data_IF_687337967721
#
_entry.id   IF_687337967721
#
_cell.length_a   1.000
_cell.length_b   1.000
_cell.length_c   1.000
_cell.angle_alpha   90.00
_cell.angle_beta   90.00
_cell.angle_gamma   90.00
#
_symmetry.space_group_name_H-M   'P 1'
#
loop_
_entity.id
_entity.type
_entity.pdbx_description
1 polymer ?
2 non-polymer ?
3 non-polymer ?
4 water ?
#
# COMPACT_ATOMS: atom_id res chain seq x y z
N UNK A 9 -10.63 22.47 25.39
CA UNK A 9 -10.23 22.67 23.96
C UNK A 9 -8.84 23.30 23.76
N UNK A 10 -7.78 22.45 23.64
CA UNK A 10 -6.30 22.84 23.57
C UNK A 10 -5.39 22.05 22.55
N UNK A 11 -5.20 22.61 21.36
CA UNK A 11 -4.69 21.89 20.19
C UNK A 11 -3.16 21.90 20.12
N UNK A 12 -2.57 20.90 19.41
CA UNK A 12 -1.14 20.99 19.13
C UNK A 12 -0.74 22.34 18.45
N UNK A 13 0.48 22.87 18.73
CA UNK A 13 0.92 24.16 18.15
C UNK A 13 1.05 24.00 16.61
N UNK A 14 1.01 25.10 15.87
CA UNK A 14 1.15 25.04 14.42
C UNK A 14 1.09 26.44 13.80
N UNK A 15 1.46 26.55 12.51
CA UNK A 15 1.51 27.87 11.83
C UNK A 15 0.08 28.47 11.65
N UNK A 16 -0.01 29.79 11.76
CA UNK A 16 -1.27 30.51 11.61
C UNK A 16 -1.85 30.37 10.18
N UNK A 17 -3.09 29.87 10.03
CA UNK A 17 -3.59 29.64 8.66
C UNK A 17 -4.21 30.91 8.07
N UNK A 18 -4.35 30.94 6.75
CA UNK A 18 -5.22 31.91 6.09
C UNK A 18 -6.62 31.31 5.80
N UNK A 19 -7.64 32.16 5.65
CA UNK A 19 -8.98 31.63 5.42
C UNK A 19 -9.08 30.81 4.09
N UNK A 20 -9.73 29.65 4.14
CA UNK A 20 -9.95 28.73 3.00
C UNK A 20 -8.64 28.07 2.59
N UNK A 21 -7.64 28.87 2.23
CA UNK A 21 -6.36 28.28 1.75
C UNK A 21 -5.57 27.58 2.85
N UNK A 22 -5.94 27.82 4.11
CA UNK A 22 -5.29 27.22 5.30
C UNK A 22 -3.80 27.59 5.36
N UNK A 23 -2.94 26.57 5.45
CA UNK A 23 -1.49 26.72 5.52
C UNK A 23 -0.85 26.53 4.16
N UNK A 24 -1.61 26.86 3.10
CA UNK A 24 -1.17 26.66 1.73
C UNK A 24 0.21 27.26 1.40
N UNK A 25 0.48 28.46 1.90
CA UNK A 25 1.75 29.16 1.64
C UNK A 25 2.99 28.46 2.22
N UNK A 26 2.77 27.59 3.20
CA UNK A 26 3.83 26.84 3.85
C UNK A 26 3.85 25.38 3.44
N UNK A 27 3.08 25.02 2.42
CA UNK A 27 2.95 23.64 2.08
C UNK A 27 3.19 23.54 0.61
N UNK A 28 4.36 23.03 0.28
CA UNK A 28 4.76 22.89 -1.08
C UNK A 28 4.22 21.56 -1.56
N UNK A 29 3.29 21.73 -2.46
CA UNK A 29 2.50 20.70 -3.05
C UNK A 29 3.39 19.63 -3.73
N UNK A 30 4.52 20.05 -4.29
CA UNK A 30 5.50 19.15 -4.92
C UNK A 30 6.27 18.25 -3.96
N UNK A 31 6.66 18.77 -2.82
CA UNK A 31 7.22 17.87 -1.81
C UNK A 31 6.65 18.18 -0.44
N UNK A 32 5.45 17.59 -0.26
CA UNK A 32 4.68 17.78 0.97
C UNK A 32 5.43 17.24 2.17
N UNK A 33 6.09 16.09 1.98
CA UNK A 33 6.88 15.52 3.09
C UNK A 33 7.91 16.51 3.66
N UNK A 34 8.68 17.18 2.80
CA UNK A 34 9.68 18.18 3.21
C UNK A 34 9.06 19.33 3.94
N UNK A 35 7.91 19.79 3.46
CA UNK A 35 7.24 20.93 4.05
C UNK A 35 6.80 20.59 5.44
N UNK A 36 6.21 19.41 5.60
CA UNK A 36 5.73 18.99 6.87
C UNK A 36 6.90 18.73 7.85
N UNK A 37 8.00 18.07 7.38
CA UNK A 37 9.23 17.95 8.23
C UNK A 37 9.75 19.32 8.70
N UNK A 38 9.75 20.31 7.79
CA UNK A 38 10.13 21.69 8.19
C UNK A 38 9.20 22.21 9.30
N UNK A 39 7.88 22.15 9.10
CA UNK A 39 6.95 22.58 10.17
C UNK A 39 7.16 21.80 11.50
N UNK A 40 7.34 20.47 11.44
CA UNK A 40 7.61 19.65 12.67
C UNK A 40 8.84 20.12 13.47
N UNK A 41 9.90 20.39 12.73
CA UNK A 41 11.15 20.87 13.28
C UNK A 41 11.00 22.24 13.97
N UNK A 42 10.13 23.09 13.41
CA UNK A 42 9.76 24.39 13.94
C UNK A 42 8.84 24.31 15.20
N UNK A 43 7.71 23.61 15.09
CA UNK A 43 6.69 23.52 16.13
C UNK A 43 6.79 22.35 17.12
N UNK A 44 7.40 21.23 16.72
CA UNK A 44 7.40 20.02 17.58
C UNK A 44 6.92 18.74 16.89
N UNK A 45 7.08 17.58 17.55
CA UNK A 45 6.75 16.30 16.83
C UNK A 45 5.25 16.10 16.59
N UNK A 46 4.43 16.75 17.40
CA UNK A 46 2.97 16.70 17.25
C UNK A 46 2.44 18.14 16.98
N UNK A 47 1.81 18.36 15.84
CA UNK A 47 1.52 19.72 15.39
C UNK A 47 0.19 19.79 14.63
N UNK A 48 -0.33 21.01 14.45
CA UNK A 48 -1.61 21.24 13.79
C UNK A 48 -1.38 21.92 12.49
N UNK A 49 -2.05 21.42 11.46
CA UNK A 49 -1.94 22.03 10.13
C UNK A 49 -3.36 22.34 9.59
N UNK A 50 -3.48 23.28 8.65
CA UNK A 50 -4.72 23.56 7.91
C UNK A 50 -4.53 23.16 6.45
N UNK A 51 -5.09 22.03 6.09
CA UNK A 51 -4.93 21.50 4.75
C UNK A 51 -6.10 22.05 3.95
N UNK A 52 -5.88 23.17 3.26
CA UNK A 52 -7.02 24.00 2.83
C UNK A 52 -7.88 24.28 4.07
N UNK A 53 -9.21 24.18 3.94
CA UNK A 53 -10.09 24.52 5.08
C UNK A 53 -10.03 23.50 6.27
N UNK A 54 -9.33 22.37 6.12
CA UNK A 54 -9.38 21.25 7.07
C UNK A 54 -8.27 21.28 8.11
N UNK A 55 -8.69 21.26 9.37
CA UNK A 55 -7.77 21.28 10.48
C UNK A 55 -7.33 19.86 10.72
N UNK A 56 -6.01 19.67 10.75
CA UNK A 56 -5.45 18.31 10.89
C UNK A 56 -4.34 18.30 11.90
N UNK A 57 -4.39 17.31 12.80
CA UNK A 57 -3.21 16.99 13.60
C UNK A 57 -2.25 15.99 12.92
N UNK A 58 -0.96 16.34 12.88
CA UNK A 58 0.11 15.59 12.23
C UNK A 58 1.09 14.96 13.25
N UNK A 59 1.54 13.73 13.00
CA UNK A 59 2.43 13.04 13.99
C UNK A 59 3.70 12.66 13.25
N UNK A 60 4.86 13.07 13.78
CA UNK A 60 6.18 13.00 13.17
C UNK A 60 7.15 12.21 14.05
N UNK A 61 7.80 11.20 13.48
CA UNK A 61 8.75 10.38 14.23
C UNK A 61 8.05 9.21 14.89
N UNK A 62 8.86 8.21 15.29
CA UNK A 62 8.42 6.97 15.86
C UNK A 62 7.62 7.22 17.10
N UNK A 63 8.19 7.97 18.05
CA UNK A 63 7.55 8.13 19.36
C UNK A 63 6.13 8.67 19.26
N UNK A 64 5.97 9.71 18.43
CA UNK A 64 4.68 10.39 18.31
C UNK A 64 3.65 9.46 17.65
N UNK A 65 4.01 8.87 16.49
CA UNK A 65 3.12 7.87 15.83
C UNK A 65 2.76 6.63 16.74
N UNK A 66 3.75 6.04 17.39
CA UNK A 66 3.57 4.89 18.26
C UNK A 66 2.68 5.27 19.47
N UNK A 67 2.99 6.39 20.12
CA UNK A 67 2.14 6.83 21.27
C UNK A 67 0.67 6.98 20.91
N UNK A 68 0.38 7.41 19.68
CA UNK A 68 -0.99 7.62 19.29
C UNK A 68 -1.58 6.32 18.86
N UNK A 69 -0.94 5.69 17.88
CA UNK A 69 -1.62 4.63 17.20
C UNK A 69 -1.55 3.30 18.00
N UNK A 70 -0.58 3.17 18.89
CA UNK A 70 -0.47 1.99 19.74
C UNK A 70 -0.97 2.24 21.17
N UNK A 71 -0.26 3.09 21.90
CA UNK A 71 -0.55 3.38 23.31
C UNK A 71 -2.00 3.88 23.44
N UNK A 72 -2.53 4.62 22.45
CA UNK A 72 -3.93 5.07 22.50
C UNK A 72 -4.71 4.58 21.29
N UNK A 73 -4.48 3.30 20.99
CA UNK A 73 -5.01 2.62 19.80
C UNK A 73 -6.48 2.85 19.58
N UNK A 74 -7.22 2.85 20.67
CA UNK A 74 -8.69 2.83 20.57
C UNK A 74 -9.17 4.23 20.14
N UNK A 75 -8.53 5.26 20.69
CA UNK A 75 -8.93 6.66 20.43
C UNK A 75 -8.58 7.10 18.98
N UNK A 76 -7.46 6.58 18.49
CA UNK A 76 -6.93 6.95 17.21
C UNK A 76 -7.33 6.00 16.03
N UNK A 77 -8.25 5.04 16.27
CA UNK A 77 -8.62 4.07 15.26
C UNK A 77 -9.66 4.58 14.26
N UNK A 78 -10.00 5.87 14.25
CA UNK A 78 -10.98 6.36 13.29
C UNK A 78 -10.26 6.54 11.95
N UNK A 79 -11.04 6.56 10.87
CA UNK A 79 -10.55 6.79 9.49
C UNK A 79 -10.91 8.25 9.17
N UNK A 80 -9.93 9.06 8.84
CA UNK A 80 -10.19 10.44 8.43
C UNK A 80 -10.65 10.59 6.97
N UNK A 81 -10.84 11.85 6.55
CA UNK A 81 -11.17 12.23 5.16
C UNK A 81 -9.99 11.98 4.23
N UNK A 82 -10.31 11.53 3.01
CA UNK A 82 -9.40 11.33 1.86
C UNK A 82 -10.07 11.70 0.53
N UNK A 83 -9.81 12.93 0.10
CA UNK A 83 -10.61 13.57 -0.91
C UNK A 83 -10.53 12.88 -2.25
N UNK A 84 -9.39 12.34 -2.63
CA UNK A 84 -9.30 11.60 -3.91
C UNK A 84 -10.31 10.53 -4.00
N UNK A 85 -10.67 9.99 -2.83
CA UNK A 85 -11.47 8.78 -2.80
C UNK A 85 -12.86 8.87 -2.20
N UNK A 86 -13.09 9.77 -1.24
CA UNK A 86 -14.35 9.87 -0.49
C UNK A 86 -15.57 10.13 -1.38
N UNK A 87 -15.41 10.95 -2.42
CA UNK A 87 -16.56 11.25 -3.35
C UNK A 87 -17.18 9.89 -3.88
N UNK A 88 -16.33 8.86 -3.98
CA UNK A 88 -16.79 7.56 -4.48
C UNK A 88 -17.25 6.59 -3.38
N UNK A 89 -16.39 6.39 -2.39
CA UNK A 89 -16.65 5.46 -1.28
C UNK A 89 -17.72 5.94 -0.30
N UNK A 90 -17.70 7.22 0.03
CA UNK A 90 -18.70 7.85 0.87
C UNK A 90 -18.82 7.13 2.17
N UNK A 91 -17.71 6.65 2.71
CA UNK A 91 -17.72 6.04 4.03
C UNK A 91 -18.12 4.57 4.03
N UNK A 92 -18.34 3.99 2.86
CA UNK A 92 -18.62 2.52 2.75
C UNK A 92 -17.35 1.72 2.34
N UNK A 93 -17.32 0.41 2.66
CA UNK A 93 -16.21 -0.48 2.31
C UNK A 93 -15.28 -0.56 3.50
N UNK A 94 -14.49 -1.61 3.59
CA UNK A 94 -13.70 -1.75 4.79
C UNK A 94 -12.69 -0.61 5.12
N UNK A 95 -11.93 -0.17 4.10
CA UNK A 95 -10.83 0.79 4.22
C UNK A 95 -11.35 2.19 4.53
N UNK A 96 -12.56 2.47 4.12
CA UNK A 96 -13.06 3.85 4.29
C UNK A 96 -14.09 4.01 5.36
N UNK A 97 -14.42 2.96 6.08
CA UNK A 97 -15.43 3.04 7.10
C UNK A 97 -14.90 3.41 8.49
N UNK A 98 -15.87 3.66 9.39
CA UNK A 98 -15.64 4.02 10.80
C UNK A 98 -16.49 3.20 11.75
N UNK A 99 -16.14 3.22 13.02
CA UNK A 99 -16.90 2.61 14.08
C UNK A 99 -17.31 1.18 13.78
N UNK A 100 -18.58 0.92 14.02
CA UNK A 100 -19.17 -0.38 13.85
C UNK A 100 -19.01 -1.01 12.46
N UNK A 101 -19.18 -0.20 11.41
CA UNK A 101 -19.00 -0.67 10.04
C UNK A 101 -17.59 -1.23 9.80
N UNK A 102 -16.59 -0.46 10.22
CA UNK A 102 -15.17 -0.87 10.11
C UNK A 102 -14.88 -2.18 10.81
N UNK A 103 -15.31 -2.33 12.07
CA UNK A 103 -15.11 -3.58 12.85
C UNK A 103 -15.69 -4.86 12.19
N UNK A 104 -16.95 -4.84 11.83
CA UNK A 104 -17.61 -5.91 11.09
C UNK A 104 -16.91 -6.28 9.76
N UNK A 105 -16.70 -5.30 8.89
CA UNK A 105 -16.11 -5.56 7.58
C UNK A 105 -14.68 -6.06 7.69
N UNK A 106 -13.95 -5.48 8.61
CA UNK A 106 -12.61 -5.90 8.87
C UNK A 106 -12.52 -7.32 9.37
N UNK A 107 -13.34 -7.63 10.37
CA UNK A 107 -13.36 -8.97 10.96
C UNK A 107 -13.72 -10.03 9.93
N UNK A 108 -14.69 -9.72 9.08
CA UNK A 108 -15.13 -10.65 8.05
C UNK A 108 -14.11 -10.77 6.93
N UNK A 109 -13.61 -9.63 6.45
CA UNK A 109 -12.62 -9.61 5.38
C UNK A 109 -11.42 -10.47 5.84
N UNK A 110 -11.01 -10.31 7.09
CA UNK A 110 -9.88 -11.12 7.61
C UNK A 110 -10.25 -12.65 7.60
N UNK A 111 -11.46 -12.99 8.08
CA UNK A 111 -11.86 -14.41 8.28
C UNK A 111 -11.98 -15.02 6.93
N UNK A 112 -12.46 -14.22 6.00
CA UNK A 112 -12.72 -14.73 4.67
C UNK A 112 -11.43 -14.94 3.88
N UNK A 113 -10.48 -14.02 4.00
CA UNK A 113 -9.22 -14.19 3.29
C UNK A 113 -8.40 -15.38 3.89
N UNK A 114 -8.41 -15.56 5.22
CA UNK A 114 -7.88 -16.79 5.83
C UNK A 114 -8.54 -18.08 5.26
N UNK A 115 -9.86 -18.07 5.14
CA UNK A 115 -10.62 -19.15 4.51
C UNK A 115 -10.24 -19.48 3.07
N UNK A 116 -9.82 -18.48 2.28
CA UNK A 116 -9.27 -18.80 0.93
C UNK A 116 -7.77 -19.13 0.87
N UNK A 117 -7.12 -19.24 2.04
CA UNK A 117 -5.73 -19.66 2.10
C UNK A 117 -4.70 -18.62 2.58
N UNK A 118 -5.11 -17.37 2.79
CA UNK A 118 -4.15 -16.33 3.24
C UNK A 118 -3.50 -16.69 4.59
N UNK A 119 -2.18 -16.47 4.68
CA UNK A 119 -1.42 -16.92 5.84
C UNK A 119 -1.22 -18.45 5.98
N UNK A 120 -1.56 -19.26 4.97
CA UNK A 120 -1.35 -20.72 5.09
C UNK A 120 -0.68 -21.28 3.85
N UNK A 121 -0.52 -22.60 3.79
CA UNK A 121 0.01 -23.25 2.61
C UNK A 121 -0.74 -22.90 1.29
N UNK A 122 -2.06 -22.75 1.32
CA UNK A 122 -2.86 -22.48 0.09
C UNK A 122 -2.51 -21.23 -0.72
N UNK A 123 -2.24 -20.10 -0.07
CA UNK A 123 -1.90 -18.89 -0.78
C UNK A 123 -0.47 -18.93 -1.26
N UNK A 124 0.40 -19.50 -0.45
CA UNK A 124 1.73 -19.84 -0.92
C UNK A 124 1.69 -20.56 -2.29
N UNK A 125 0.86 -21.59 -2.38
CA UNK A 125 0.70 -22.34 -3.66
C UNK A 125 0.11 -21.51 -4.86
N UNK A 126 -0.87 -20.68 -4.53
CA UNK A 126 -1.39 -19.71 -5.50
C UNK A 126 -0.29 -18.71 -5.95
N UNK A 127 0.55 -18.22 -5.05
CA UNK A 127 1.63 -17.30 -5.48
C UNK A 127 2.67 -18.05 -6.36
N UNK A 128 2.99 -19.27 -5.95
CA UNK A 128 3.92 -20.06 -6.73
C UNK A 128 3.33 -20.31 -8.12
N UNK A 129 2.02 -20.65 -8.16
CA UNK A 129 1.26 -20.88 -9.39
C UNK A 129 1.30 -19.63 -10.32
N UNK A 130 1.05 -18.47 -9.74
CA UNK A 130 1.08 -17.26 -10.54
C UNK A 130 2.47 -16.78 -10.98
N UNK A 131 3.46 -16.91 -10.08
CA UNK A 131 4.86 -16.53 -10.37
C UNK A 131 5.31 -17.30 -11.60
N UNK A 132 4.90 -18.56 -11.69
CA UNK A 132 5.17 -19.41 -12.85
C UNK A 132 4.81 -18.77 -14.13
N UNK A 133 3.66 -18.09 -14.18
CA UNK A 133 3.31 -17.49 -15.45
C UNK A 133 4.20 -16.30 -15.78
N UNK A 134 4.57 -15.55 -14.72
CA UNK A 134 5.42 -14.37 -14.91
C UNK A 134 6.78 -14.86 -15.48
N UNK A 135 7.34 -15.93 -14.88
CA UNK A 135 8.58 -16.57 -15.39
C UNK A 135 8.49 -16.77 -16.91
N UNK A 136 7.39 -17.38 -17.36
CA UNK A 136 7.15 -17.74 -18.79
C UNK A 136 7.21 -16.44 -19.59
N UNK A 137 6.41 -15.46 -19.16
CA UNK A 137 6.32 -14.13 -19.77
C UNK A 137 7.69 -13.40 -19.89
N UNK A 138 8.47 -13.39 -18.81
CA UNK A 138 9.79 -12.76 -18.82
C UNK A 138 10.84 -13.50 -19.73
N UNK A 139 10.93 -14.83 -19.63
CA UNK A 139 11.70 -15.66 -20.61
C UNK A 139 11.28 -15.30 -22.06
N UNK A 140 9.96 -15.20 -22.28
CA UNK A 140 9.36 -14.85 -23.59
C UNK A 140 9.69 -13.45 -24.14
N UNK A 141 10.45 -12.67 -23.37
CA UNK A 141 10.93 -11.40 -23.88
C UNK A 141 12.35 -11.47 -24.49
N UNK A 142 13.09 -12.55 -24.19
CA UNK A 142 14.44 -12.86 -24.75
C UNK A 142 15.39 -11.68 -24.50
N UNK A 143 15.46 -11.27 -23.23
CA UNK A 143 16.32 -10.20 -22.76
C UNK A 143 16.21 -8.85 -23.44
N UNK A 144 15.07 -8.59 -24.09
CA UNK A 144 14.83 -7.26 -24.70
C UNK A 144 14.61 -6.23 -23.57
N UNK A 145 14.85 -4.93 -23.80
CA UNK A 145 14.49 -3.95 -22.77
C UNK A 145 12.98 -3.82 -22.67
N UNK A 146 12.44 -4.10 -21.49
CA UNK A 146 10.99 -3.97 -21.28
C UNK A 146 10.72 -3.05 -20.11
N UNK A 147 9.60 -2.34 -20.14
CA UNK A 147 9.10 -1.62 -18.97
C UNK A 147 8.43 -2.72 -18.15
N UNK A 148 9.04 -3.12 -17.01
CA UNK A 148 8.44 -4.22 -16.22
C UNK A 148 7.06 -3.94 -15.54
N UNK A 149 6.58 -2.67 -15.59
CA UNK A 149 5.35 -2.18 -14.90
C UNK A 149 4.20 -3.18 -14.93
N UNK A 150 3.71 -3.47 -16.12
CA UNK A 150 2.53 -4.36 -16.32
C UNK A 150 2.84 -5.86 -16.29
N UNK A 151 4.10 -6.23 -16.44
CA UNK A 151 4.51 -7.59 -16.29
C UNK A 151 4.29 -7.97 -14.84
N UNK A 152 4.78 -7.11 -13.93
CA UNK A 152 4.67 -7.31 -12.52
C UNK A 152 3.23 -7.14 -12.06
N UNK A 153 2.55 -6.13 -12.54
CA UNK A 153 1.24 -5.83 -12.02
C UNK A 153 0.22 -6.92 -12.41
N UNK A 154 0.34 -7.48 -13.62
CA UNK A 154 -0.54 -8.61 -14.00
C UNK A 154 -0.44 -9.75 -13.02
N UNK A 155 0.78 -10.05 -12.54
CA UNK A 155 1.08 -11.25 -11.82
C UNK A 155 0.56 -11.03 -10.38
N UNK A 156 0.91 -9.87 -9.84
CA UNK A 156 0.48 -9.49 -8.46
C UNK A 156 -1.03 -9.46 -8.30
N UNK A 157 -1.68 -8.84 -9.27
CA UNK A 157 -3.14 -8.65 -9.24
C UNK A 157 -3.87 -10.00 -9.31
N UNK A 158 -3.26 -10.95 -10.03
CA UNK A 158 -3.84 -12.30 -10.22
C UNK A 158 -3.91 -13.10 -8.94
N UNK A 159 -3.05 -12.82 -7.99
CA UNK A 159 -3.19 -13.48 -6.72
C UNK A 159 -4.47 -13.03 -5.98
N UNK A 160 -4.64 -11.70 -5.83
CA UNK A 160 -5.81 -11.21 -5.10
C UNK A 160 -7.08 -11.49 -5.92
N UNK A 161 -7.00 -11.35 -7.26
CA UNK A 161 -8.10 -11.60 -8.22
C UNK A 161 -8.66 -13.01 -8.10
N UNK A 162 -7.77 -13.99 -7.98
CA UNK A 162 -8.14 -15.40 -7.74
C UNK A 162 -9.03 -15.56 -6.58
N UNK A 163 -8.69 -14.83 -5.53
CA UNK A 163 -9.37 -14.95 -4.28
C UNK A 163 -10.70 -14.20 -4.36
N UNK A 164 -10.70 -13.02 -4.94
CA UNK A 164 -11.83 -12.15 -4.83
C UNK A 164 -12.83 -12.48 -5.98
N UNK A 165 -12.32 -12.87 -7.15
CA UNK A 165 -13.18 -13.21 -8.27
C UNK A 165 -13.28 -14.71 -8.61
N UNK A 166 -12.54 -15.58 -7.91
CA UNK A 166 -12.64 -17.00 -8.24
C UNK A 166 -11.67 -17.54 -9.29
N UNK A 167 -11.14 -16.67 -10.16
CA UNK A 167 -10.25 -17.04 -11.23
C UNK A 167 -9.25 -15.90 -11.58
N UNK A 168 -8.04 -16.30 -11.96
CA UNK A 168 -7.04 -15.41 -12.54
C UNK A 168 -7.54 -14.90 -13.87
N UNK A 169 -7.09 -13.72 -14.26
CA UNK A 169 -7.22 -13.23 -15.62
C UNK A 169 -6.07 -13.73 -16.52
N UNK A 170 -6.41 -13.94 -17.79
CA UNK A 170 -5.43 -14.21 -18.79
C UNK A 170 -4.58 -12.94 -18.95
N UNK A 171 -3.26 -13.09 -19.07
CA UNK A 171 -2.34 -11.99 -19.38
C UNK A 171 -2.65 -11.15 -20.64
N UNK A 172 -3.29 -11.75 -21.63
CA UNK A 172 -3.67 -11.02 -22.84
C UNK A 172 -5.12 -10.48 -22.85
N UNK A 173 -5.84 -10.61 -21.74
CA UNK A 173 -7.24 -10.10 -21.61
C UNK A 173 -7.20 -8.53 -21.60
N UNK A 174 -7.78 -7.90 -22.62
CA UNK A 174 -7.60 -6.44 -22.78
C UNK A 174 -8.33 -5.61 -21.69
N UNK A 175 -9.37 -6.20 -21.10
CA UNK A 175 -10.11 -5.61 -20.03
C UNK A 175 -9.24 -5.63 -18.74
N UNK A 176 -8.42 -6.69 -18.61
CA UNK A 176 -7.55 -6.83 -17.47
C UNK A 176 -6.46 -5.73 -17.55
N UNK A 177 -5.89 -5.51 -18.75
CA UNK A 177 -4.89 -4.47 -18.97
C UNK A 177 -5.44 -3.06 -18.57
N UNK A 178 -6.64 -2.79 -19.06
CA UNK A 178 -7.44 -1.58 -18.73
C UNK A 178 -7.60 -1.26 -17.24
N UNK A 179 -7.97 -2.31 -16.50
CA UNK A 179 -8.17 -2.22 -15.08
C UNK A 179 -6.90 -1.90 -14.42
N UNK A 180 -5.82 -2.54 -14.86
CA UNK A 180 -4.49 -2.25 -14.31
C UNK A 180 -4.01 -0.81 -14.49
N UNK A 181 -4.31 -0.22 -15.64
CA UNK A 181 -4.05 1.17 -15.95
C UNK A 181 -4.84 2.07 -15.02
N UNK A 182 -6.13 1.76 -14.85
CA UNK A 182 -7.00 2.45 -13.86
C UNK A 182 -6.34 2.51 -12.47
N UNK A 183 -5.85 1.37 -11.99
CA UNK A 183 -5.22 1.32 -10.69
C UNK A 183 -3.92 2.13 -10.69
N UNK A 184 -3.11 1.97 -11.73
CA UNK A 184 -1.86 2.69 -11.86
C UNK A 184 -2.08 4.21 -11.91
N UNK A 185 -2.99 4.66 -12.78
CA UNK A 185 -3.25 6.10 -12.90
C UNK A 185 -3.74 6.71 -11.59
N UNK A 186 -4.70 6.08 -10.95
CA UNK A 186 -5.33 6.69 -9.77
C UNK A 186 -4.40 6.66 -8.58
N UNK A 187 -3.71 5.54 -8.37
CA UNK A 187 -2.67 5.48 -7.39
C UNK A 187 -1.60 6.58 -7.50
N UNK A 188 -1.08 6.79 -8.70
CA UNK A 188 -0.01 7.76 -8.92
C UNK A 188 -0.53 9.19 -8.75
N UNK A 189 -1.78 9.42 -9.13
CA UNK A 189 -2.38 10.73 -8.98
C UNK A 189 -2.25 11.28 -7.53
N UNK A 190 -2.42 10.42 -6.51
CA UNK A 190 -2.27 10.89 -5.10
C UNK A 190 -0.82 11.29 -4.71
N UNK A 191 0.13 10.93 -5.56
CA UNK A 191 1.52 11.27 -5.34
C UNK A 191 1.89 12.58 -5.99
N UNK A 192 1.08 13.07 -6.93
CA UNK A 192 1.49 14.23 -7.71
C UNK A 192 1.16 15.52 -6.95
N UNK A 193 1.74 16.59 -7.44
CA UNK A 193 1.51 17.90 -6.88
C UNK A 193 0.00 18.25 -7.05
N UNK A 194 -0.59 17.91 -8.18
CA UNK A 194 -2.03 18.06 -8.39
C UNK A 194 -2.89 17.24 -7.41
N UNK A 195 -2.52 15.98 -7.17
CA UNK A 195 -3.17 15.14 -6.12
C UNK A 195 -3.19 15.83 -4.74
N UNK A 196 -2.03 16.40 -4.35
CA UNK A 196 -1.93 17.15 -3.09
C UNK A 196 -2.84 18.40 -3.04
N UNK A 197 -2.88 19.15 -4.16
CA UNK A 197 -3.68 20.35 -4.26
C UNK A 197 -5.12 19.91 -4.12
N UNK A 198 -5.47 18.80 -4.79
CA UNK A 198 -6.82 18.27 -4.76
C UNK A 198 -7.31 17.98 -3.32
N UNK A 199 -6.42 17.41 -2.53
CA UNK A 199 -6.74 17.08 -1.14
C UNK A 199 -7.13 18.37 -0.39
N UNK A 200 -6.42 19.45 -0.66
CA UNK A 200 -6.74 20.74 -0.07
C UNK A 200 -8.03 21.35 -0.58
N UNK A 201 -8.22 21.31 -1.91
CA UNK A 201 -9.22 22.14 -2.55
C UNK A 201 -10.20 21.35 -3.39
N UNK A 202 -10.54 20.14 -2.97
CA UNK A 202 -11.43 19.28 -3.78
C UNK A 202 -12.77 19.92 -4.11
N UNK A 203 -13.31 20.78 -3.24
CA UNK A 203 -14.71 21.24 -3.47
C UNK A 203 -14.74 22.17 -4.74
N UNK A 204 -13.61 22.78 -5.07
CA UNK A 204 -13.40 23.56 -6.30
C UNK A 204 -12.82 22.64 -7.42
N UNK A 205 -11.75 21.94 -7.09
CA UNK A 205 -11.06 21.18 -8.11
C UNK A 205 -11.86 20.05 -8.80
N UNK A 206 -12.81 19.44 -8.08
CA UNK A 206 -13.73 18.48 -8.68
C UNK A 206 -14.52 18.93 -9.94
N UNK A 207 -14.68 20.23 -10.08
CA UNK A 207 -15.47 20.80 -11.17
C UNK A 207 -14.50 21.40 -12.25
N UNK A 208 -13.21 21.19 -12.12
CA UNK A 208 -12.26 21.82 -13.03
C UNK A 208 -11.60 20.74 -13.93
N UNK A 209 -11.26 21.11 -15.19
CA UNK A 209 -10.51 20.10 -16.02
C UNK A 209 -9.10 19.93 -15.42
N UNK A 210 -8.54 18.75 -15.57
CA UNK A 210 -7.33 18.48 -14.92
C UNK A 210 -7.10 16.99 -14.74
N UNK A 211 -5.89 16.62 -14.30
CA UNK A 211 -5.56 15.20 -14.16
C UNK A 211 -6.53 14.50 -13.19
N UNK A 212 -7.14 15.27 -12.28
CA UNK A 212 -8.11 14.73 -11.34
C UNK A 212 -9.26 14.07 -12.09
N UNK A 213 -9.69 14.65 -13.20
CA UNK A 213 -10.81 14.11 -13.97
C UNK A 213 -10.53 12.70 -14.47
N UNK A 214 -9.31 12.45 -14.95
CA UNK A 214 -8.92 11.12 -15.38
C UNK A 214 -8.89 10.12 -14.19
N UNK A 215 -8.34 10.53 -13.04
CA UNK A 215 -8.36 9.69 -11.84
C UNK A 215 -9.80 9.24 -11.47
N UNK A 216 -10.75 10.17 -11.45
CA UNK A 216 -12.18 9.91 -11.27
C UNK A 216 -12.77 8.91 -12.28
N UNK A 217 -12.47 9.10 -13.57
CA UNK A 217 -12.95 8.16 -14.54
C UNK A 217 -12.42 6.71 -14.26
N UNK A 218 -11.15 6.60 -13.86
CA UNK A 218 -10.52 5.31 -13.55
C UNK A 218 -11.11 4.66 -12.31
N UNK A 219 -11.28 5.44 -11.25
CA UNK A 219 -11.90 4.94 -10.06
C UNK A 219 -13.35 4.49 -10.34
N UNK A 220 -14.16 5.31 -11.03
CA UNK A 220 -15.49 4.92 -11.60
C UNK A 220 -15.43 3.60 -12.46
N UNK A 221 -14.45 3.52 -13.38
CA UNK A 221 -14.25 2.29 -14.19
C UNK A 221 -14.03 1.05 -13.29
N UNK A 222 -13.31 1.22 -12.21
CA UNK A 222 -12.99 0.10 -11.34
C UNK A 222 -14.23 -0.33 -10.61
N UNK A 223 -14.93 0.65 -10.02
CA UNK A 223 -16.21 0.39 -9.44
C UNK A 223 -17.23 -0.31 -10.39
N UNK A 224 -17.42 0.17 -11.64
CA UNK A 224 -18.39 -0.43 -12.57
C UNK A 224 -18.05 -1.88 -12.83
N UNK A 225 -16.76 -2.18 -12.86
CA UNK A 225 -16.26 -3.52 -13.10
C UNK A 225 -16.61 -4.45 -11.95
N UNK A 226 -16.38 -3.99 -10.72
CA UNK A 226 -16.69 -4.80 -9.54
C UNK A 226 -18.23 -5.00 -9.43
N UNK A 227 -18.98 -3.92 -9.63
CA UNK A 227 -20.46 -4.00 -9.71
C UNK A 227 -20.90 -5.10 -10.70
N UNK A 228 -20.36 -5.09 -11.91
CA UNK A 228 -20.71 -6.05 -12.95
C UNK A 228 -20.36 -7.49 -12.52
N UNK A 229 -19.20 -7.68 -11.89
CA UNK A 229 -18.82 -8.99 -11.40
C UNK A 229 -19.73 -9.45 -10.28
N UNK A 230 -20.05 -8.57 -9.34
CA UNK A 230 -20.99 -8.92 -8.25
C UNK A 230 -22.39 -9.40 -8.80
N UNK A 231 -22.91 -8.71 -9.82
CA UNK A 231 -24.20 -9.04 -10.47
C UNK A 231 -24.17 -10.44 -11.05
N UNK A 232 -23.08 -10.75 -11.76
CA UNK A 232 -22.84 -12.07 -12.33
C UNK A 232 -22.77 -13.15 -11.24
N UNK A 233 -21.98 -12.92 -10.19
CA UNK A 233 -21.93 -13.82 -9.05
C UNK A 233 -23.31 -14.03 -8.38
N UNK A 234 -24.14 -12.99 -8.26
CA UNK A 234 -25.51 -13.14 -7.74
C UNK A 234 -26.33 -14.12 -8.60
N UNK A 235 -26.39 -13.84 -9.89
CA UNK A 235 -27.16 -14.64 -10.84
C UNK A 235 -26.81 -16.16 -10.85
N UNK A 236 -25.59 -16.51 -10.46
CA UNK A 236 -25.11 -17.90 -10.49
C UNK A 236 -24.68 -18.44 -9.12
N UNK A 237 -25.05 -17.77 -8.05
CA UNK A 237 -24.59 -18.13 -6.71
C UNK A 237 -25.13 -19.49 -6.26
N UNK A 238 -24.21 -20.37 -5.81
CA UNK A 238 -24.52 -21.58 -5.04
C UNK A 238 -24.18 -21.31 -3.56
N UNK A 239 -25.23 -21.08 -2.69
CA UNK A 239 -25.08 -20.65 -1.29
C UNK A 239 -24.45 -21.66 -0.31
N UNK A 240 -24.22 -22.91 -0.73
CA UNK A 240 -23.43 -23.85 0.10
C UNK A 240 -21.97 -24.05 -0.36
N UNK A 241 -21.66 -23.61 -1.59
CA UNK A 241 -20.30 -23.71 -2.17
C UNK A 241 -19.81 -22.37 -2.76
N UNK A 242 -19.30 -21.49 -1.89
CA UNK A 242 -18.81 -20.16 -2.33
C UNK A 242 -17.54 -20.29 -3.18
N UNK A 243 -17.48 -19.74 -4.39
CA UNK A 243 -16.23 -19.80 -5.16
C UNK A 243 -15.21 -18.72 -4.79
N UNK A 244 -15.64 -17.65 -4.09
CA UNK A 244 -14.78 -16.48 -3.94
C UNK A 244 -15.22 -15.52 -2.79
N UNK A 245 -14.48 -14.41 -2.66
CA UNK A 245 -14.77 -13.42 -1.62
C UNK A 245 -16.16 -12.89 -1.87
N UNK A 246 -16.48 -12.55 -3.11
CA UNK A 246 -17.79 -12.02 -3.43
C UNK A 246 -18.93 -13.02 -2.93
N UNK A 247 -18.89 -14.28 -3.38
CA UNK A 247 -19.88 -15.30 -2.90
C UNK A 247 -20.01 -15.35 -1.37
N UNK A 248 -18.90 -15.36 -0.66
CA UNK A 248 -18.97 -15.46 0.81
C UNK A 248 -19.68 -14.25 1.41
N UNK A 249 -19.52 -13.09 0.77
CA UNK A 249 -20.06 -11.90 1.30
C UNK A 249 -21.55 -11.97 0.94
N UNK A 250 -21.87 -12.53 -0.23
CA UNK A 250 -23.27 -12.67 -0.66
C UNK A 250 -24.02 -13.61 0.27
N UNK A 251 -23.34 -14.67 0.69
CA UNK A 251 -23.93 -15.69 1.53
C UNK A 251 -24.25 -15.04 2.86
N UNK A 252 -23.29 -14.26 3.36
CA UNK A 252 -23.45 -13.52 4.59
C UNK A 252 -24.56 -12.43 4.55
N UNK A 253 -24.71 -11.71 3.44
CA UNK A 253 -25.90 -10.86 3.18
C UNK A 253 -27.25 -11.63 3.27
N UNK A 254 -27.35 -12.80 2.61
CA UNK A 254 -28.52 -13.67 2.80
C UNK A 254 -28.83 -13.89 4.28
N UNK A 255 -27.85 -14.36 5.05
CA UNK A 255 -28.00 -14.65 6.47
C UNK A 255 -28.33 -13.45 7.36
N UNK A 256 -27.99 -12.25 6.92
CA UNK A 256 -28.24 -11.05 7.69
C UNK A 256 -29.45 -10.22 7.18
N UNK A 257 -30.21 -10.74 6.19
CA UNK A 257 -31.40 -10.06 5.60
C UNK A 257 -32.48 -9.71 6.64
N UNK A 258 -32.53 -10.47 7.74
CA UNK A 258 -33.46 -10.25 8.83
C UNK A 258 -33.06 -9.08 9.77
N UNK A 259 -31.85 -8.53 9.57
CA UNK A 259 -31.27 -7.58 10.51
C UNK A 259 -31.21 -6.25 9.79
N UNK A 260 -32.18 -5.36 10.07
CA UNK A 260 -32.29 -4.18 9.23
C UNK A 260 -31.13 -3.17 9.50
N UNK A 261 -30.32 -3.41 10.52
CA UNK A 261 -29.12 -2.63 10.80
C UNK A 261 -27.79 -3.35 10.51
N UNK A 262 -27.83 -4.36 9.64
CA UNK A 262 -26.63 -5.10 9.26
C UNK A 262 -25.70 -4.20 8.39
N UNK A 263 -24.38 -4.41 8.52
CA UNK A 263 -23.40 -3.76 7.68
C UNK A 263 -23.25 -4.58 6.37
N UNK A 264 -23.87 -5.76 6.35
CA UNK A 264 -23.72 -6.63 5.18
C UNK A 264 -24.73 -6.45 4.08
N UNK A 265 -24.42 -5.54 3.17
CA UNK A 265 -25.27 -5.22 2.06
C UNK A 265 -24.40 -4.77 0.87
N UNK A 266 -25.07 -4.57 -0.25
CA UNK A 266 -24.43 -4.54 -1.56
C UNK A 266 -23.38 -3.44 -1.69
N UNK A 267 -23.71 -2.22 -1.23
CA UNK A 267 -22.73 -1.14 -1.21
C UNK A 267 -21.37 -1.51 -0.46
N UNK A 268 -21.44 -1.97 0.80
CA UNK A 268 -20.31 -2.50 1.53
C UNK A 268 -19.58 -3.65 0.82
N UNK A 269 -20.29 -4.51 0.09
CA UNK A 269 -19.62 -5.54 -0.67
C UNK A 269 -18.83 -4.95 -1.86
N UNK A 270 -19.50 -4.20 -2.71
CA UNK A 270 -18.82 -3.54 -3.85
C UNK A 270 -17.54 -2.77 -3.40
N UNK A 271 -17.71 -1.83 -2.46
CA UNK A 271 -16.59 -1.06 -1.90
C UNK A 271 -15.43 -1.84 -1.23
N UNK A 272 -15.77 -2.79 -0.36
CA UNK A 272 -14.75 -3.68 0.24
C UNK A 272 -13.94 -4.48 -0.83
N UNK A 273 -14.65 -5.00 -1.83
CA UNK A 273 -14.05 -5.78 -2.90
C UNK A 273 -13.11 -4.90 -3.74
N UNK A 274 -13.63 -3.70 -4.12
CA UNK A 274 -12.81 -2.68 -4.69
C UNK A 274 -11.55 -2.46 -3.84
N UNK A 275 -11.70 -2.34 -2.50
CA UNK A 275 -10.54 -2.09 -1.63
C UNK A 275 -9.49 -3.22 -1.76
N UNK A 276 -9.96 -4.48 -1.63
CA UNK A 276 -9.06 -5.62 -1.73
C UNK A 276 -8.35 -5.77 -3.09
N UNK A 277 -9.10 -5.62 -4.18
CA UNK A 277 -8.56 -5.76 -5.54
C UNK A 277 -7.50 -4.66 -5.74
N UNK A 278 -7.86 -3.40 -5.39
CA UNK A 278 -6.93 -2.28 -5.52
C UNK A 278 -5.73 -2.42 -4.55
N UNK A 279 -6.00 -2.50 -3.27
CA UNK A 279 -4.93 -2.60 -2.29
C UNK A 279 -4.02 -3.81 -2.59
N UNK A 280 -4.64 -4.94 -2.95
CA UNK A 280 -3.91 -6.19 -3.35
C UNK A 280 -3.09 -6.19 -4.63
N UNK A 281 -3.25 -5.14 -5.44
CA UNK A 281 -2.53 -5.00 -6.71
C UNK A 281 -1.38 -3.98 -6.63
N UNK A 282 -1.71 -2.73 -6.27
CA UNK A 282 -0.84 -1.63 -6.54
C UNK A 282 0.38 -1.54 -5.62
N UNK A 283 0.23 -1.82 -4.33
CA UNK A 283 1.35 -1.57 -3.40
C UNK A 283 2.46 -2.58 -3.60
N UNK A 284 2.10 -3.87 -3.70
CA UNK A 284 3.07 -4.95 -3.91
C UNK A 284 3.68 -4.75 -5.29
N UNK A 285 2.85 -4.38 -6.27
CA UNK A 285 3.39 -4.17 -7.61
C UNK A 285 4.47 -3.06 -7.65
N UNK A 286 4.15 -1.96 -7.00
CA UNK A 286 5.00 -0.78 -6.96
C UNK A 286 6.28 -1.10 -6.18
N UNK A 287 6.15 -1.83 -5.07
CA UNK A 287 7.29 -2.25 -4.23
C UNK A 287 8.25 -3.12 -5.07
N UNK A 288 7.70 -4.09 -5.79
CA UNK A 288 8.56 -4.86 -6.71
C UNK A 288 9.25 -3.98 -7.73
N UNK A 289 8.51 -3.07 -8.33
CA UNK A 289 9.04 -2.25 -9.38
C UNK A 289 10.20 -1.34 -8.84
N UNK A 290 10.03 -0.80 -7.65
CA UNK A 290 11.04 0.05 -7.05
C UNK A 290 12.27 -0.77 -6.69
N UNK A 291 12.04 -1.91 -6.04
CA UNK A 291 13.09 -2.86 -5.69
C UNK A 291 14.00 -3.26 -6.86
N UNK A 292 13.47 -3.48 -8.07
CA UNK A 292 14.31 -3.88 -9.20
C UNK A 292 15.30 -2.76 -9.55
N UNK A 293 14.80 -1.52 -9.54
CA UNK A 293 15.56 -0.37 -9.85
C UNK A 293 16.63 -0.21 -8.81
N UNK A 294 16.28 -0.41 -7.55
CA UNK A 294 17.24 -0.30 -6.48
C UNK A 294 18.34 -1.35 -6.61
N UNK A 295 17.95 -2.57 -7.03
CA UNK A 295 18.89 -3.67 -7.14
C UNK A 295 19.84 -3.52 -8.35
N UNK A 296 19.38 -2.91 -9.43
CA UNK A 296 20.27 -2.56 -10.55
C UNK A 296 21.20 -1.35 -10.28
N UNK A 297 20.91 -0.52 -9.24
CA UNK A 297 21.83 0.53 -8.83
C UNK A 297 22.83 -0.09 -7.84
N UNK A 298 22.47 -1.23 -7.24
CA UNK A 298 23.34 -1.88 -6.30
C UNK A 298 23.65 -3.35 -6.68
N UNK A 299 24.43 -3.61 -7.77
CA UNK A 299 24.66 -5.02 -8.18
C UNK A 299 25.34 -5.85 -7.13
N UNK A 300 26.05 -5.23 -6.17
CA UNK A 300 26.65 -6.01 -5.13
C UNK A 300 25.60 -6.57 -4.17
N UNK A 301 24.48 -5.82 -4.00
CA UNK A 301 23.33 -6.33 -3.22
C UNK A 301 22.63 -7.49 -4.00
N UNK A 302 22.37 -7.28 -5.30
CA UNK A 302 21.76 -8.35 -6.15
C UNK A 302 22.59 -9.65 -6.06
N UNK A 303 23.92 -9.50 -6.18
CA UNK A 303 24.90 -10.62 -6.15
C UNK A 303 24.80 -11.47 -4.85
N UNK A 304 24.73 -10.78 -3.71
CA UNK A 304 24.63 -11.45 -2.43
C UNK A 304 23.26 -12.11 -2.25
N UNK A 305 22.24 -11.50 -2.81
CA UNK A 305 20.94 -12.14 -2.77
C UNK A 305 21.04 -13.40 -3.64
N UNK A 306 21.68 -13.30 -4.82
CA UNK A 306 21.90 -14.48 -5.69
C UNK A 306 22.60 -15.61 -5.02
N UNK A 307 23.63 -15.32 -4.22
CA UNK A 307 24.38 -16.39 -3.63
C UNK A 307 23.56 -17.06 -2.53
N UNK A 308 22.66 -16.30 -1.93
CA UNK A 308 21.82 -16.83 -0.87
C UNK A 308 20.70 -17.72 -1.43
N UNK A 309 20.08 -17.28 -2.54
CA UNK A 309 19.12 -18.11 -3.25
C UNK A 309 19.77 -19.46 -3.70
N UNK A 310 20.89 -19.34 -4.44
CA UNK A 310 21.72 -20.51 -4.90
C UNK A 310 22.05 -21.50 -3.77
N UNK A 311 22.37 -20.97 -2.60
CA UNK A 311 22.76 -21.82 -1.51
C UNK A 311 21.60 -22.49 -0.77
N UNK A 312 20.61 -21.71 -0.32
CA UNK A 312 19.48 -22.21 0.48
C UNK A 312 18.44 -22.92 -0.37
N UNK A 313 18.22 -22.43 -1.58
CA UNK A 313 17.10 -22.86 -2.37
C UNK A 313 17.57 -23.71 -3.56
N UNK A 314 18.28 -23.14 -4.52
CA UNK A 314 18.76 -23.87 -5.70
C UNK A 314 18.55 -23.02 -6.94
N UNK A 315 18.86 -23.56 -8.11
CA UNK A 315 18.59 -22.86 -9.36
C UNK A 315 17.15 -23.16 -9.88
N UNK A 316 16.45 -24.08 -9.23
CA UNK A 316 15.16 -24.57 -9.78
C UNK A 316 14.06 -24.85 -8.80
N UNK A 317 14.37 -25.42 -7.63
CA UNK A 317 13.37 -25.70 -6.60
C UNK A 317 12.62 -24.39 -6.34
N UNK A 318 11.29 -24.41 -6.28
CA UNK A 318 10.66 -23.12 -6.16
C UNK A 318 10.61 -22.62 -4.70
N UNK A 319 10.95 -21.34 -4.49
CA UNK A 319 10.98 -20.80 -3.12
C UNK A 319 9.69 -21.13 -2.36
N UNK A 320 9.79 -21.48 -1.09
CA UNK A 320 8.65 -21.49 -0.18
C UNK A 320 8.89 -20.52 0.99
N UNK A 321 7.81 -20.14 1.65
CA UNK A 321 7.87 -19.02 2.59
C UNK A 321 8.80 -19.39 3.78
N UNK A 322 8.77 -20.65 4.22
CA UNK A 322 9.78 -21.19 5.12
C UNK A 322 11.26 -20.91 4.82
N UNK A 323 11.65 -20.80 3.55
CA UNK A 323 13.06 -20.54 3.22
C UNK A 323 13.61 -19.25 3.85
N UNK A 324 12.70 -18.30 4.11
CA UNK A 324 13.15 -16.98 4.59
C UNK A 324 13.95 -17.01 5.90
N UNK A 325 13.63 -17.98 6.76
CA UNK A 325 14.29 -18.16 8.03
C UNK A 325 15.77 -18.33 7.70
N UNK A 326 16.07 -19.10 6.68
CA UNK A 326 17.46 -19.42 6.41
C UNK A 326 18.12 -18.39 5.49
N UNK A 327 17.40 -17.32 5.15
CA UNK A 327 17.87 -16.28 4.22
C UNK A 327 17.79 -14.87 4.86
N UNK A 328 18.64 -14.61 5.90
CA UNK A 328 18.49 -13.25 6.53
C UNK A 328 18.91 -12.14 5.58
N UNK A 329 19.83 -12.40 4.67
CA UNK A 329 20.25 -11.31 3.80
C UNK A 329 19.08 -10.85 2.87
N UNK A 330 18.46 -11.79 2.15
CA UNK A 330 17.33 -11.48 1.23
C UNK A 330 16.18 -10.74 1.94
N UNK A 331 15.86 -11.23 3.15
CA UNK A 331 14.88 -10.65 4.02
C UNK A 331 15.21 -9.20 4.40
N UNK A 332 16.49 -8.93 4.70
CA UNK A 332 16.94 -7.59 5.00
C UNK A 332 16.79 -6.72 3.79
N UNK A 333 17.21 -7.26 2.64
CA UNK A 333 17.05 -6.50 1.40
C UNK A 333 15.57 -6.09 1.16
N UNK A 334 14.66 -7.06 1.30
CA UNK A 334 13.25 -6.84 1.02
C UNK A 334 12.72 -5.78 1.97
N UNK A 335 13.02 -5.94 3.25
CA UNK A 335 12.54 -4.99 4.22
C UNK A 335 13.11 -3.60 3.89
N UNK A 336 14.38 -3.58 3.51
CA UNK A 336 15.07 -2.32 3.21
C UNK A 336 14.43 -1.65 1.98
N UNK A 337 13.98 -2.46 1.02
CA UNK A 337 13.21 -1.96 -0.11
C UNK A 337 11.86 -1.33 0.34
N UNK A 338 11.14 -1.99 1.24
CA UNK A 338 9.95 -1.37 1.82
C UNK A 338 10.26 -0.08 2.62
N UNK A 339 11.29 -0.09 3.45
CA UNK A 339 11.66 1.10 4.21
C UNK A 339 12.11 2.27 3.33
N UNK A 340 12.97 1.97 2.37
CA UNK A 340 13.48 2.97 1.42
C UNK A 340 12.38 3.51 0.52
N UNK A 341 11.52 2.60 0.07
CA UNK A 341 10.48 2.88 -0.90
C UNK A 341 9.29 3.71 -0.40
N UNK A 342 9.02 3.60 0.90
CA UNK A 342 8.04 4.46 1.60
C UNK A 342 6.74 4.64 0.81
N UNK A 343 6.15 3.51 0.45
CA UNK A 343 5.01 3.46 -0.44
C UNK A 343 3.88 4.38 -0.05
N UNK A 344 3.46 4.27 1.21
CA UNK A 344 2.34 5.09 1.68
C UNK A 344 2.86 6.11 2.75
N UNK A 345 3.45 7.26 2.29
CA UNK A 345 4.17 8.11 3.29
C UNK A 345 3.34 8.63 4.49
N UNK A 346 2.03 8.79 4.30
CA UNK A 346 1.07 9.27 5.34
C UNK A 346 0.12 8.12 5.69
N UNK A 347 0.41 6.92 5.19
CA UNK A 347 -0.52 5.82 5.44
C UNK A 347 -1.84 6.23 4.86
N UNK A 348 -2.86 5.92 5.64
CA UNK A 348 -4.21 6.39 5.40
C UNK A 348 -4.51 7.36 6.58
N UNK A 349 -5.25 8.41 6.30
CA UNK A 349 -5.64 9.42 7.26
C UNK A 349 -6.39 8.76 8.44
N UNK A 350 -6.10 9.14 9.67
CA UNK A 350 -6.86 8.62 10.84
C UNK A 350 -7.77 9.73 11.41
N UNK A 351 -8.65 9.45 12.37
CA UNK A 351 -9.27 10.52 13.16
C UNK A 351 -9.56 10.00 14.57
N UNK A 352 -9.66 10.90 15.55
CA UNK A 352 -10.03 10.43 16.87
C UNK A 352 -11.52 10.11 16.96
N UNK A 353 -11.87 8.96 17.54
CA UNK A 353 -13.31 8.58 17.64
C UNK A 353 -14.05 9.18 18.89
N UNK A 354 -13.31 9.81 19.79
CA UNK A 354 -13.86 10.38 21.01
C UNK A 354 -12.92 11.50 21.47
N UNK A 355 -13.44 12.42 22.30
CA UNK A 355 -12.61 13.48 22.92
C UNK A 355 -11.38 12.81 23.55
N UNK A 356 -10.19 13.31 23.21
CA UNK A 356 -8.97 12.56 23.51
C UNK A 356 -7.91 13.47 24.10
N UNK A 357 -7.28 12.97 25.17
CA UNK A 357 -6.17 13.64 25.84
C UNK A 357 -4.93 12.99 25.27
N UNK A 358 -4.07 13.81 24.67
CA UNK A 358 -2.87 13.26 24.05
C UNK A 358 -1.71 14.16 24.41
N UNK A 359 -0.76 13.59 25.15
CA UNK A 359 0.33 14.34 25.81
C UNK A 359 -0.32 15.48 26.61
N UNK A 360 0.11 16.70 26.41
CA UNK A 360 -0.54 17.85 27.05
C UNK A 360 -1.61 18.53 26.13
N UNK A 361 -2.05 17.86 25.03
CA UNK A 361 -3.06 18.45 24.08
C UNK A 361 -4.45 17.82 24.25
N UNK A 362 -5.51 18.53 23.89
CA UNK A 362 -6.85 17.98 23.86
C UNK A 362 -7.38 17.98 22.40
N UNK A 363 -7.73 16.78 21.92
CA UNK A 363 -8.20 16.61 20.55
C UNK A 363 -9.70 16.29 20.62
N UNK A 364 -10.53 17.28 20.28
CA UNK A 364 -11.97 16.93 20.30
C UNK A 364 -12.32 15.74 19.35
N UNK A 365 -13.41 15.05 19.64
CA UNK A 365 -13.97 14.01 18.77
C UNK A 365 -14.00 14.48 17.26
N UNK A 366 -13.55 13.65 16.32
CA UNK A 366 -13.63 13.99 14.87
C UNK A 366 -12.36 14.66 14.36
N UNK A 367 -11.46 15.11 15.26
CA UNK A 367 -10.17 15.72 14.80
C UNK A 367 -9.40 14.75 13.86
N UNK A 368 -8.97 15.26 12.70
CA UNK A 368 -8.27 14.44 11.69
C UNK A 368 -6.80 14.30 12.14
N UNK A 369 -6.22 13.12 11.95
CA UNK A 369 -4.82 12.83 12.39
C UNK A 369 -4.07 12.19 11.21
N UNK A 370 -2.98 12.79 10.76
CA UNK A 370 -2.14 12.20 9.71
C UNK A 370 -0.92 11.55 10.37
N UNK A 371 -0.89 10.23 10.44
CA UNK A 371 0.39 9.59 10.94
C UNK A 371 1.47 9.66 9.83
N UNK A 372 2.63 10.33 10.03
CA UNK A 372 3.68 10.32 9.02
C UNK A 372 4.57 9.06 9.07
N UNK A 373 4.05 7.98 8.51
CA UNK A 373 4.74 6.72 8.47
C UNK A 373 6.11 6.89 7.80
N UNK A 374 6.19 7.63 6.70
CA UNK A 374 7.53 8.00 6.14
C UNK A 374 8.57 8.56 7.15
N UNK A 375 8.14 9.40 8.10
CA UNK A 375 9.04 9.96 9.14
C UNK A 375 9.50 8.87 10.10
N UNK A 376 8.76 7.75 10.11
CA UNK A 376 9.13 6.68 11.01
C UNK A 376 10.13 5.80 10.25
N UNK A 377 9.86 5.54 8.97
CA UNK A 377 10.73 4.68 8.19
C UNK A 377 12.10 5.32 8.07
N UNK A 378 12.16 6.65 8.13
CA UNK A 378 13.44 7.38 8.01
C UNK A 378 13.84 8.03 9.36
N UNK A 379 13.29 7.52 10.45
CA UNK A 379 13.64 8.04 11.76
C UNK A 379 15.14 7.74 12.10
N UNK A 380 15.96 8.80 12.30
CA UNK A 380 17.42 8.55 12.49
C UNK A 380 17.80 7.72 13.74
N UNK A 381 16.99 7.79 14.81
CA UNK A 381 17.26 7.02 16.03
C UNK A 381 17.20 5.48 15.75
N UNK A 382 16.45 5.06 14.73
CA UNK A 382 16.32 3.63 14.44
C UNK A 382 17.22 3.14 13.27
N UNK A 383 17.63 4.03 12.38
CA UNK A 383 18.43 3.67 11.21
C UNK A 383 19.78 4.37 11.16
N UNK A 384 20.84 3.57 11.12
CA UNK A 384 22.18 4.12 11.03
C UNK A 384 22.36 5.10 9.82
N UNK A 385 21.75 4.79 8.67
CA UNK A 385 21.78 5.69 7.52
C UNK A 385 20.44 5.93 6.91
N UNK A 386 19.53 6.62 7.65
CA UNK A 386 18.14 6.70 7.23
C UNK A 386 17.92 7.07 5.79
N UNK A 387 18.84 7.80 5.13
CA UNK A 387 18.54 8.32 3.75
C UNK A 387 19.22 7.53 2.59
N UNK A 388 19.93 6.47 2.96
CA UNK A 388 20.58 5.60 1.99
C UNK A 388 19.83 4.24 1.83
N UNK A 389 20.01 3.57 0.68
CA UNK A 389 19.67 2.17 0.59
C UNK A 389 20.72 1.32 1.31
N UNK A 390 20.37 0.72 2.42
CA UNK A 390 21.36 -0.05 3.22
C UNK A 390 20.72 -1.27 3.94
N UNK A 391 20.78 -2.44 3.28
CA UNK A 391 20.28 -3.65 3.91
C UNK A 391 20.86 -3.93 5.27
N UNK A 392 22.05 -3.40 5.57
CA UNK A 392 22.63 -3.52 6.92
C UNK A 392 21.67 -3.02 8.05
N UNK A 393 20.76 -2.12 7.72
CA UNK A 393 19.63 -1.72 8.63
C UNK A 393 18.81 -2.87 9.24
N UNK A 394 18.73 -3.99 8.53
CA UNK A 394 18.00 -5.12 9.05
C UNK A 394 18.84 -6.35 9.40
N UNK A 395 20.11 -6.08 9.65
CA UNK A 395 21.07 -7.10 10.06
C UNK A 395 21.83 -6.73 11.36
N UNK A 396 21.92 -7.71 12.27
CA UNK A 396 22.82 -7.65 13.44
C UNK A 396 24.27 -7.96 13.01
N UNK A 397 25.25 -7.76 13.90
CA UNK A 397 26.67 -8.04 13.52
C UNK A 397 27.00 -9.54 13.29
N UNK A 398 26.05 -10.42 13.52
CA UNK A 398 26.20 -11.81 13.15
C UNK A 398 25.70 -12.15 11.74
N UNK A 399 25.25 -11.15 10.98
CA UNK A 399 24.58 -11.40 9.70
C UNK A 399 23.20 -12.08 9.79
N UNK A 400 22.53 -12.05 10.97
CA UNK A 400 21.16 -12.56 11.19
C UNK A 400 20.07 -11.45 11.00
N UNK A 401 18.83 -11.82 10.67
CA UNK A 401 17.77 -10.80 10.55
C UNK A 401 17.48 -10.04 11.88
N UNK A 402 17.48 -8.71 11.80
CA UNK A 402 17.16 -7.83 12.93
C UNK A 402 15.92 -6.97 12.59
N UNK A 403 14.86 -7.20 13.35
CA UNK A 403 13.60 -6.43 13.31
C UNK A 403 13.77 -5.03 13.84
N UNK A 404 12.99 -4.09 13.33
CA UNK A 404 13.01 -2.77 13.92
C UNK A 404 11.60 -2.29 14.33
N UNK A 405 11.51 -1.50 15.42
CA UNK A 405 10.21 -1.00 15.87
C UNK A 405 9.79 0.09 14.93
N UNK A 406 10.75 0.67 14.22
CA UNK A 406 10.41 1.73 13.25
C UNK A 406 10.05 1.21 11.87
N UNK A 407 10.01 -0.13 11.72
CA UNK A 407 9.57 -0.74 10.48
C UNK A 407 8.03 -0.72 10.39
N UNK A 408 7.47 0.41 9.94
CA UNK A 408 5.99 0.57 9.95
C UNK A 408 5.31 0.77 8.60
N UNK A 409 5.78 0.09 7.48
CA UNK A 409 5.13 0.46 6.21
C UNK A 409 3.67 -0.01 6.06
N UNK A 410 3.28 -0.97 6.89
CA UNK A 410 1.89 -1.41 7.00
C UNK A 410 1.12 -0.69 8.10
N UNK A 411 1.71 0.36 8.65
CA UNK A 411 1.13 1.08 9.81
C UNK A 411 1.06 0.18 11.05
N UNK A 412 0.37 0.63 12.08
CA UNK A 412 0.37 -0.05 13.39
C UNK A 412 -0.93 0.33 14.06
N UNK A 413 -1.26 -0.37 15.15
CA UNK A 413 -2.51 -0.20 15.88
C UNK A 413 -3.68 -0.93 15.29
N UNK A 414 -4.88 -0.43 15.61
CA UNK A 414 -6.10 -1.12 15.32
C UNK A 414 -6.42 -1.20 13.86
N UNK A 415 -5.99 -0.19 13.09
CA UNK A 415 -6.32 -0.13 11.67
C UNK A 415 -5.20 -0.67 10.78
N UNK A 416 -4.17 -1.28 11.38
CA UNK A 416 -3.01 -1.75 10.61
C UNK A 416 -3.44 -2.57 9.38
N UNK A 417 -2.61 -2.53 8.35
CA UNK A 417 -2.88 -3.24 7.10
C UNK A 417 -3.06 -4.77 7.32
N UNK A 418 -4.30 -5.24 7.23
CA UNK A 418 -4.53 -6.67 7.41
C UNK A 418 -4.10 -7.44 6.12
N UNK A 419 -3.62 -6.77 5.09
CA UNK A 419 -2.98 -7.47 3.99
C UNK A 419 -1.53 -7.78 4.23
N UNK A 420 -1.03 -7.37 5.40
CA UNK A 420 0.38 -7.50 5.74
C UNK A 420 0.91 -8.93 5.52
N UNK A 421 0.27 -9.96 6.09
CA UNK A 421 0.74 -11.35 5.92
C UNK A 421 0.85 -11.71 4.43
N UNK A 422 -0.17 -11.40 3.70
CA UNK A 422 -0.17 -11.66 2.28
C UNK A 422 0.93 -10.89 1.51
N UNK A 423 1.06 -9.58 1.76
CA UNK A 423 2.11 -8.79 1.15
C UNK A 423 3.53 -9.41 1.41
N UNK A 424 3.84 -9.72 2.67
CA UNK A 424 5.18 -10.27 3.06
C UNK A 424 5.47 -11.54 2.28
N UNK A 425 4.45 -12.42 2.21
CA UNK A 425 4.58 -13.67 1.48
C UNK A 425 4.79 -13.42 -0.03
N UNK A 426 3.98 -12.54 -0.61
CA UNK A 426 4.21 -12.18 -2.02
C UNK A 426 5.60 -11.58 -2.27
N UNK A 427 6.01 -10.63 -1.44
CA UNK A 427 7.31 -9.96 -1.64
C UNK A 427 8.44 -11.00 -1.59
N UNK A 428 8.43 -11.83 -0.55
CA UNK A 428 9.48 -12.83 -0.45
C UNK A 428 9.48 -13.77 -1.65
N UNK A 429 8.33 -14.39 -1.91
CA UNK A 429 8.18 -15.35 -3.02
C UNK A 429 8.48 -14.79 -4.40
N UNK A 430 7.96 -13.61 -4.69
CA UNK A 430 8.13 -13.01 -5.99
C UNK A 430 9.58 -12.51 -6.20
N UNK A 431 10.15 -11.80 -5.21
CA UNK A 431 11.58 -11.41 -5.33
C UNK A 431 12.49 -12.63 -5.58
N UNK A 432 12.29 -13.65 -4.80
CA UNK A 432 13.19 -14.77 -4.71
C UNK A 432 13.01 -15.64 -5.98
N UNK A 433 11.75 -15.81 -6.44
CA UNK A 433 11.46 -16.59 -7.66
C UNK A 433 11.96 -15.90 -8.89
N UNK A 434 11.73 -14.59 -8.99
CA UNK A 434 12.20 -13.84 -10.14
C UNK A 434 13.76 -13.88 -10.21
N UNK A 435 14.42 -13.70 -9.09
CA UNK A 435 15.88 -13.52 -9.03
C UNK A 435 16.68 -14.83 -9.14
N UNK A 436 16.01 -15.92 -8.78
CA UNK A 436 16.43 -17.28 -9.07
C UNK A 436 16.62 -17.42 -10.58
N UNK A 437 15.67 -16.88 -11.34
CA UNK A 437 15.62 -17.13 -12.73
C UNK A 437 16.36 -16.14 -13.58
N UNK A 438 16.44 -14.88 -13.14
CA UNK A 438 17.04 -13.81 -13.92
C UNK A 438 17.92 -12.83 -13.09
N UNK A 439 18.97 -12.32 -13.72
CA UNK A 439 19.70 -11.16 -13.26
C UNK A 439 19.19 -9.98 -14.08
N UNK A 440 19.31 -8.80 -13.47
CA UNK A 440 18.75 -7.59 -14.04
C UNK A 440 19.84 -6.76 -14.71
N UNK A 441 19.68 -6.46 -16.00
CA UNK A 441 20.55 -5.48 -16.70
C UNK A 441 19.80 -4.18 -17.03
N UNK A 442 20.39 -3.08 -16.60
CA UNK A 442 19.90 -1.78 -16.98
C UNK A 442 20.59 -1.33 -18.26
N UNK A 443 19.89 -0.59 -19.16
CA UNK A 443 20.60 0.01 -20.25
C UNK A 443 21.51 1.18 -19.81
N UNK A 444 21.83 1.27 -18.51
CA UNK A 444 22.56 2.38 -17.93
C UNK A 444 23.47 1.83 -16.90
N UNK A 445 24.66 2.43 -16.71
CA UNK A 445 25.52 1.94 -15.61
C UNK A 445 24.93 2.26 -14.25
N UNK A 446 25.21 1.38 -13.30
CA UNK A 446 24.67 1.64 -11.98
C UNK A 446 24.68 3.14 -11.47
N UNK A 447 25.69 3.91 -11.81
CA UNK A 447 25.83 5.22 -11.16
C UNK A 447 24.98 6.31 -11.82
N UNK A 448 24.48 6.07 -13.03
CA UNK A 448 23.56 7.03 -13.64
C UNK A 448 22.06 6.73 -13.37
N UNK A 449 21.76 5.57 -12.78
CA UNK A 449 20.38 5.24 -12.35
C UNK A 449 19.96 6.14 -11.18
N UNK A 450 18.86 6.85 -11.36
CA UNK A 450 18.30 7.72 -10.33
C UNK A 450 17.24 6.92 -9.54
N UNK A 451 17.54 6.52 -8.29
CA UNK A 451 16.50 5.93 -7.44
C UNK A 451 15.61 6.93 -6.65
N UNK A 452 15.69 8.22 -6.97
CA UNK A 452 14.90 9.19 -6.26
C UNK A 452 13.50 9.10 -6.88
N UNK A 453 12.48 9.35 -6.06
CA UNK A 453 11.13 9.18 -6.55
C UNK A 453 10.72 10.10 -7.73
N UNK A 454 9.89 9.57 -8.63
CA UNK A 454 9.21 10.40 -9.59
C UNK A 454 8.19 11.41 -8.95
N UNK A 455 7.33 10.89 -8.07
CA UNK A 455 6.35 11.69 -7.35
C UNK A 455 6.33 11.16 -5.90
N UNK A 456 6.25 12.06 -4.94
CA UNK A 456 6.11 11.67 -3.56
C UNK A 456 4.95 12.47 -3.00
N UNK A 457 3.97 11.80 -2.42
CA UNK A 457 2.83 12.52 -1.85
C UNK A 457 2.09 11.57 -0.92
N UNK A 458 0.93 11.12 -1.31
CA UNK A 458 0.25 10.04 -0.55
C UNK A 458 0.67 8.63 -0.95
N UNK A 459 1.52 8.60 -1.97
CA UNK A 459 2.19 7.38 -2.42
C UNK A 459 3.57 7.84 -2.87
N UNK A 460 4.50 6.91 -2.95
CA UNK A 460 5.81 7.11 -3.52
C UNK A 460 5.89 6.27 -4.81
N UNK A 461 6.16 6.96 -5.92
CA UNK A 461 6.12 6.38 -7.26
C UNK A 461 7.56 6.43 -7.83
N UNK A 462 8.12 5.25 -8.12
CA UNK A 462 9.48 5.23 -8.71
C UNK A 462 9.50 5.84 -10.10
N UNK A 463 10.65 6.32 -10.57
CA UNK A 463 10.81 6.78 -11.96
C UNK A 463 10.56 5.67 -12.99
N UNK A 464 10.10 6.04 -14.20
CA UNK A 464 9.95 5.11 -15.31
C UNK A 464 11.32 4.62 -15.69
N UNK A 465 11.39 3.34 -16.05
CA UNK A 465 12.62 2.83 -16.57
C UNK A 465 12.32 1.59 -17.38
N UNK A 466 13.39 1.12 -18.03
CA UNK A 466 13.35 -0.20 -18.68
C UNK A 466 14.53 -0.98 -18.26
N UNK A 467 14.46 -2.27 -18.57
CA UNK A 467 15.40 -3.25 -18.07
C UNK A 467 15.32 -4.58 -18.84
N UNK A 468 16.45 -5.29 -18.85
CA UNK A 468 16.57 -6.63 -19.40
C UNK A 468 16.53 -7.70 -18.33
N UNK A 469 15.78 -8.76 -18.59
CA UNK A 469 15.86 -9.95 -17.75
C UNK A 469 16.74 -11.02 -18.42
N UNK A 470 17.93 -11.24 -17.86
CA UNK A 470 18.91 -12.14 -18.47
C UNK A 470 18.88 -13.46 -17.68
N UNK A 471 18.66 -14.61 -18.34
CA UNK A 471 18.43 -15.88 -17.58
C UNK A 471 19.69 -16.36 -16.88
N UNK A 472 19.59 -17.03 -15.71
CA UNK A 472 20.72 -17.80 -15.15
C UNK A 472 20.57 -19.28 -15.55
#
# INVERSE_FOLDING_TARGET
MAKKTSSKGKLPPGPTPLPFIGNYLQLNTEQMYNSLMKISERYGPVFTIHLGPRRVVVLCGHDAVKEALVDQAEEFSGRGEQATFDWLFKGYGVAFSNGERAKQLRRFSIATLRGFGVGKRGIEERIQEEAGFLIDALRGTHGANIDPTFFLSRTVSNVISSIVFGDRFDYEDKEFLSLLRMMLGSFQFTATSTGQLYEMFSSVMKHLPGPQQQAFKELQGLEDFIAKKVEHNQRTLDPNSPRDFIDSFLIRMQEEEKNPNTEFYLKNLVMTTLNLFFAGTETVSTTLRYGFLLLMKHPEVEAKVHEEIDRVIGKNRQPKFEDRAKMPYTEAVIHEIQRFGDMLPMGLAHRVNKDTKFRDFFLPKGTEVFPMLGSVLRDPRFFSNPRDFNPQHFLDKKGQFKKSDAFVPFSIGKRYCFGEGLARMELFLFFTTIMQNFRFKSPQSPKDIDVSPKHVGFATIPRNYTMSFLPRHHHH
#
